data_IF_883604378826
#
_entry.id   IF_883604378826
#
_cell.length_a   1.000
_cell.length_b   1.000
_cell.length_c   1.000
_cell.angle_alpha   90.00
_cell.angle_beta   90.00
_cell.angle_gamma   90.00
#
_symmetry.space_group_name_H-M   'P 1'
#
loop_
_entity.id
_entity.type
_entity.pdbx_description
1 polymer ?
#
# COMPACT_ATOMS: atom_id res chain seq x y z
N UNK A 1 10.22 -0.64 2.04
CA UNK A 1 9.42 -1.91 2.36
C UNK A 1 8.05 -1.52 1.35
N UNK A 2 7.98 -0.18 0.83
CA UNK A 2 7.03 0.12 -0.10
C UNK A 2 6.75 -0.30 -1.83
N UNK A 3 7.44 -1.40 -2.30
CA UNK A 3 7.68 -1.69 -3.40
C UNK A 3 6.45 -3.08 -3.59
N UNK A 4 6.37 -3.66 -3.13
CA UNK A 4 5.26 -4.81 -2.95
C UNK A 4 3.87 -4.37 -3.01
N UNK A 5 3.68 -3.46 -2.04
CA UNK A 5 2.73 -2.59 -1.68
C UNK A 5 1.87 -1.76 -2.66
N UNK A 6 2.75 -1.62 -4.13
CA UNK A 6 2.09 -1.33 -5.25
C UNK A 6 1.47 -2.13 -5.74
N UNK A 7 1.29 -3.03 -5.60
CA UNK A 7 0.61 -4.50 -6.05
C UNK A 7 -0.24 -4.89 -5.35
N UNK A 8 -0.65 -5.07 -4.29
CA UNK A 8 -1.53 -5.61 -3.49
C UNK A 8 -2.81 -4.41 -3.41
N UNK A 9 -4.23 -4.92 -3.11
CA UNK A 9 -5.45 -4.22 -3.01
C UNK A 9 -4.89 -3.48 -1.53
N UNK A 10 -5.13 -1.97 -1.10
CA UNK A 10 -5.23 -1.80 -0.09
C UNK A 10 -6.13 -1.90 0.80
N UNK A 11 -6.60 -2.59 1.90
CA UNK A 11 -7.31 -2.33 2.77
C UNK A 11 -6.99 -1.53 4.02
N UNK A 12 -7.88 -1.48 5.02
CA UNK A 12 -7.70 -0.56 6.25
C UNK A 12 -6.79 -1.37 7.18
N UNK A 13 -6.81 -2.91 7.03
CA UNK A 13 -5.83 -3.70 7.90
C UNK A 13 -4.56 -3.20 7.50
N UNK A 14 -4.11 -3.53 6.22
CA UNK A 14 -2.62 -3.37 5.66
C UNK A 14 -2.49 -1.98 5.78
N UNK A 15 -2.95 -0.91 5.68
CA UNK A 15 -2.54 0.47 5.96
C UNK A 15 -2.25 0.50 7.45
N UNK A 16 -2.93 -0.06 8.51
CA UNK A 16 -2.50 -0.15 9.77
C UNK A 16 -1.33 -0.47 10.05
N UNK A 17 -1.12 -1.67 9.41
CA UNK A 17 0.18 -3.06 9.63
C UNK A 17 1.19 -1.89 8.57
N UNK A 18 1.35 -0.79 7.69
CA UNK A 18 2.56 -0.25 7.38
C UNK A 18 2.78 0.82 8.43
N UNK A 19 1.94 1.70 8.85
CA UNK A 19 1.52 3.17 9.65
C UNK A 19 2.78 2.31 11.34
N UNK A 20 2.11 1.27 11.24
CA UNK A 20 2.18 0.45 12.74
C UNK A 20 4.24 0.33 12.40
N UNK A 21 4.73 -0.18 10.85
CA UNK A 21 5.98 -0.45 10.79
C UNK A 21 6.73 0.98 10.70
N UNK A 22 5.79 2.08 9.85
CA UNK A 22 6.56 3.54 9.88
C UNK A 22 6.82 3.97 11.44
N UNK A 23 5.81 3.72 12.04
CA UNK A 23 5.92 4.86 13.45
C UNK A 23 7.62 3.61 13.93
N UNK A 24 7.72 2.51 13.83
CA UNK A 24 8.54 1.49 14.58
C UNK A 24 9.77 2.12 14.14
N UNK A 25 9.93 2.50 12.64
CA UNK A 25 11.32 2.48 12.21
C UNK A 25 11.58 4.46 12.65
N UNK A 26 10.58 5.05 12.35
CA UNK A 26 10.62 6.40 12.94
C UNK A 26 11.24 6.45 14.34
N UNK A 27 10.89 5.52 15.27
CA UNK A 27 10.98 5.46 16.67
C UNK A 27 12.99 5.23 16.41
N UNK A 28 13.28 3.84 16.00
CA UNK A 28 14.27 3.42 15.70
C UNK A 28 15.55 4.72 15.28
N UNK A 29 14.39 5.20 14.44
CA UNK A 29 15.58 6.93 13.65
C UNK A 29 16.33 7.51 14.62
N UNK A 30 15.36 7.87 15.62
CA UNK A 30 15.68 8.77 16.76
C UNK A 30 15.90 7.80 18.38
N UNK A 31 16.76 6.55 17.87
CA UNK A 31 16.84 6.34 19.13
C UNK A 31 16.18 5.81 20.36
N UNK A 32 15.11 6.51 20.33
CA UNK A 32 14.21 6.01 21.26
C UNK A 32 13.30 4.78 21.80
N UNK A 33 13.53 4.66 22.95
CA UNK A 33 12.57 2.83 23.37
C UNK A 33 11.40 3.72 24.03
N UNK A 34 10.73 2.32 23.93
CA UNK A 34 9.25 2.10 24.59
C UNK A 34 8.97 2.79 25.63
N UNK A 35 10.19 2.48 27.19
CA UNK A 35 9.96 3.42 28.30
C UNK A 35 9.75 4.71 28.15
N UNK A 36 10.34 5.38 27.10
CA UNK A 36 9.96 7.29 27.03
C UNK A 36 8.33 7.58 26.70
N UNK A 37 7.55 6.63 26.26
CA UNK A 37 6.26 7.06 26.60
C UNK A 37 5.82 8.32 25.62
N UNK A 38 7.17 8.84 24.67
CA UNK A 38 6.59 9.67 23.66
C UNK A 38 5.89 9.00 22.78
N UNK A 39 4.84 10.78 22.41
CA UNK A 39 3.94 10.51 21.19
C UNK A 39 4.27 10.39 19.83
N UNK A 40 3.31 9.55 19.47
CA UNK A 40 3.63 9.22 17.96
C UNK A 40 4.13 10.61 17.04
N UNK A 41 2.44 11.95 17.51
CA UNK A 41 2.59 12.89 16.80
C UNK A 41 3.72 13.73 17.13
N UNK A 42 4.55 13.58 18.26
CA UNK A 42 6.11 14.26 18.47
C UNK A 42 7.13 14.24 17.65
N UNK A 43 7.28 12.01 17.48
CA UNK A 43 7.95 11.55 16.87
C UNK A 43 7.72 11.78 15.19
N UNK A 44 6.54 12.30 14.87
CA UNK A 44 6.23 12.64 13.38
C UNK A 44 6.62 14.00 12.80
N UNK A 45 6.62 14.97 14.05
CA UNK A 45 6.93 16.24 14.28
C UNK A 45 8.37 16.51 13.67
N UNK A 46 9.05 15.85 14.80
CA UNK A 46 10.88 15.65 14.83
C UNK A 46 11.38 14.96 13.47
N UNK A 47 10.81 13.58 12.98
CA UNK A 47 11.36 13.46 11.70
C UNK A 47 10.53 13.72 10.40
N UNK A 48 9.78 14.68 10.30
CA UNK A 48 8.99 15.38 9.04
C UNK A 48 9.17 14.15 8.16
N UNK A 49 8.70 12.94 7.96
CA UNK A 49 8.49 11.87 7.04
C UNK A 49 7.39 12.01 6.52
N UNK A 50 7.12 12.04 5.25
CA UNK A 50 5.88 11.58 4.72
C UNK A 50 4.86 10.21 5.02
N UNK A 51 3.56 11.02 4.98
CA UNK A 51 2.56 9.70 5.39
C UNK A 51 2.77 8.31 4.04
N UNK A 52 2.69 7.31 5.23
CA UNK A 52 3.27 6.11 4.26
C UNK A 52 2.09 5.54 3.33
N UNK A 53 0.86 5.89 4.03
CA UNK A 53 -0.34 5.39 3.03
C UNK A 53 -0.34 6.44 1.94
N UNK A 54 -0.04 7.97 1.93
CA UNK A 54 0.01 8.75 0.86
C UNK A 54 1.19 8.84 -0.12
N UNK A 55 2.16 8.10 0.65
CA UNK A 55 3.12 7.54 -0.41
C UNK A 55 2.97 6.15 -1.41
N UNK A 56 2.33 5.30 -0.40
CA UNK A 56 1.53 4.32 -1.50
C UNK A 56 0.73 4.41 -2.41
N UNK A 57 -0.17 5.16 -2.51
CA UNK A 57 -1.11 5.70 -2.89
C UNK A 57 -0.52 6.35 -4.44
N UNK A 58 0.58 7.62 -4.30
CA UNK A 58 0.94 7.86 -5.09
C UNK A 58 1.61 6.90 -6.43
N UNK A 59 2.13 6.19 -5.66
CA UNK A 59 2.80 4.85 -6.07
C UNK A 59 2.41 3.96 -7.30
N UNK A 60 0.84 3.90 -6.44
CA UNK A 60 -0.12 3.08 -6.90
C UNK A 60 -0.40 3.39 -8.48
N UNK A 61 -0.82 5.23 -8.36
CA UNK A 61 -0.71 5.91 -9.36
C UNK A 61 -0.52 5.88 -10.61
N UNK A 62 1.54 5.81 -10.55
CA UNK A 62 2.23 5.97 -11.37
C UNK A 62 2.61 4.25 -11.63
N UNK A 63 2.25 3.55 -10.90
CA UNK A 63 2.30 2.11 -11.46
C UNK A 63 0.92 1.87 -12.08
N UNK A 64 -0.25 2.18 -12.28
CA UNK A 64 -1.94 2.46 -12.93
C UNK A 64 -1.21 3.24 -14.37
N UNK A 65 -0.86 4.49 -14.36
CA UNK A 65 -0.40 4.74 -15.62
C UNK A 65 0.83 4.22 -16.19
N UNK A 66 1.17 3.63 -15.93
CA UNK A 66 2.54 2.73 -16.20
C UNK A 66 1.60 1.84 -17.25
N UNK A 67 0.96 1.00 -16.57
CA UNK A 67 0.01 -0.17 -17.19
C UNK A 67 -0.89 0.40 -17.86
N UNK A 68 -1.87 1.58 -17.79
CA UNK A 68 -2.31 2.19 -19.04
C UNK A 68 -1.76 3.05 -20.22
N UNK A 69 -0.34 2.99 -19.99
CA UNK A 69 0.60 3.46 -21.21
C UNK A 69 0.91 2.20 -21.80
N UNK A 70 0.81 0.76 -21.89
CA UNK A 70 1.18 -0.44 -21.97
C UNK A 70 0.17 -0.78 -23.39
N UNK A 71 0.43 -0.85 -24.67
CA UNK A 71 -0.37 -1.02 -25.70
C UNK A 71 -0.06 -2.14 -26.12
N UNK A 72 1.10 -2.55 -25.82
CA UNK A 72 1.95 -4.52 -26.43
C UNK A 72 1.09 -5.73 -26.46
N UNK A 73 0.15 -5.59 -25.84
CA UNK A 73 -0.94 -6.94 -25.17
C UNK A 73 0.27 -7.96 -24.05
N UNK A 74 0.69 -7.43 -23.28
CA UNK A 74 2.14 -8.03 -22.53
C UNK A 74 1.06 -8.86 -21.38
N UNK A 75 1.48 -9.56 -20.96
CA UNK A 75 1.37 -10.60 -19.71
C UNK A 75 1.12 -9.09 -18.73
N UNK A 76 1.69 -8.63 -18.25
CA UNK A 76 1.57 -7.25 -17.63
C UNK A 76 -0.19 -6.84 -17.44
N UNK A 77 -0.35 -6.63 -18.79
CA UNK A 77 -1.74 -5.89 -19.09
C UNK A 77 -3.27 -7.28 -18.68
N UNK A 78 -2.67 -8.41 -19.38
CA UNK A 78 -3.60 -9.62 -19.60
C UNK A 78 -4.29 -9.96 -18.22
N UNK A 79 -2.97 -10.07 -16.72
CA UNK A 79 -3.03 -10.79 -15.77
C UNK A 79 -3.77 -9.23 -14.85
N UNK A 80 -3.44 -8.09 -15.23
CA UNK A 80 -4.18 -7.27 -14.51
C UNK A 80 -5.94 -6.68 -14.89
N UNK A 81 -6.10 -6.93 -16.33
CA UNK A 81 -7.64 -7.29 -16.82
C UNK A 81 -8.39 -8.40 -16.60
N UNK A 82 -7.44 -9.59 -16.47
CA UNK A 82 -8.08 -10.76 -16.11
C UNK A 82 -9.22 -10.91 -15.19
N UNK A 83 -10.51 -11.46 -15.41
CA UNK A 83 -11.40 -11.86 -14.76
C UNK A 83 -12.04 -12.81 -14.48
N UNK A 84 -11.96 -14.13 -13.78
CA UNK A 84 -12.50 -15.29 -14.21
C UNK A 84 -14.08 -14.61 -13.47
N UNK A 85 -14.92 -14.46 -14.92
CA UNK A 85 -16.30 -13.80 -14.78
C UNK A 85 -17.52 -14.89 -14.49
N UNK A 86 -16.84 -16.02 -14.04
CA UNK A 86 -17.36 -17.28 -13.31
C UNK A 86 -16.88 -18.21 -11.95
N UNK A 87 -17.61 -17.84 -11.19
CA UNK A 87 -17.27 -18.56 -10.06
C UNK A 87 -16.87 -17.38 -8.37
N UNK A 88 -17.45 -17.98 -7.32
CA UNK A 88 -17.00 -17.26 -5.91
C UNK A 88 -15.52 -17.72 -5.56
N UNK A 89 -15.22 -16.49 -5.06
CA UNK A 89 -14.00 -16.80 -4.37
C UNK A 89 -13.97 -17.80 -3.37
N UNK A 90 -12.84 -18.71 -2.88
CA UNK A 90 -12.63 -19.43 -2.14
C UNK A 90 -12.45 -18.42 -0.50
N UNK A 91 -13.01 -18.92 0.71
CA UNK A 91 -12.89 -18.12 2.16
C UNK A 91 -11.50 -17.85 2.10
N UNK A 92 -11.68 -16.69 2.60
CA UNK A 92 -9.84 -16.29 2.96
C UNK A 92 -8.75 -15.86 1.92
N UNK A 93 -9.70 -15.88 0.42
CA UNK A 93 -9.25 -14.71 -0.57
C UNK A 93 -9.80 -13.81 -0.35
N UNK A 94 -9.31 -12.41 -0.87
CA UNK A 94 -9.85 -11.31 -1.09
C UNK A 94 -10.62 -10.97 -2.16
N UNK A 95 -11.79 -10.33 -1.35
CA UNK A 95 -12.44 -10.36 -2.66
C UNK A 95 -12.31 -8.84 -3.49
N UNK A 96 -11.58 -7.93 -2.56
CA UNK A 96 -11.09 -6.68 -3.86
C UNK A 96 -9.69 -7.13 -4.35
N UNK A 97 -9.85 -6.25 -5.52
CA UNK A 97 -8.12 -6.60 -6.43
C UNK A 97 -7.49 -5.37 -6.57
N UNK A 98 -6.97 -5.51 -6.77
CA UNK A 98 -5.79 -4.26 -7.48
C UNK A 98 -6.43 -2.56 -8.27
N UNK A 99 -7.25 -3.40 -9.12
CA UNK A 99 -7.66 -2.61 -10.36
C UNK A 99 -9.12 -2.09 -9.10
N UNK A 100 -10.08 -3.02 -8.44
CA UNK A 100 -10.90 -2.09 -7.85
C UNK A 100 -10.47 -1.23 -6.35
N UNK A 101 -9.49 -1.03 -6.11
CA UNK A 101 -8.62 -0.21 -5.56
C UNK A 101 -8.39 0.94 -6.16
N UNK A 102 -7.93 0.71 -7.54
CA UNK A 102 -7.97 2.02 -8.61
C UNK A 102 -9.06 3.05 -8.51
N UNK A 103 -10.30 2.10 -8.45
CA UNK A 103 -11.65 2.47 -8.76
C UNK A 103 -11.93 3.49 -7.92
N UNK A 104 -11.57 3.22 -6.78
CA UNK A 104 -12.22 3.63 -5.06
C UNK A 104 -11.72 4.56 -4.89
N UNK A 105 -9.90 5.16 -5.39
CA UNK A 105 -9.11 6.09 -4.66
C UNK A 105 -9.99 7.54 -5.16
#
# INVERSE_FOLDING_TARGET
MTYGCQTLSMTKAVGQKLRVAQRAMERKMLGLKLTEKISCKEIRNKTQVSDIAQYITKQKWKRAGHVARLQDNRWTLRVTEWQPRSGKRSRGRQGRRWRDDIRDL
#
